data_IF_224194685621
#
_entry.id   IF_224194685621
#
_cell.length_a   1.000
_cell.length_b   1.000
_cell.length_c   1.000
_cell.angle_alpha   90.00
_cell.angle_beta   90.00
_cell.angle_gamma   90.00
#
_symmetry.space_group_name_H-M   'P 1'
#
loop_
_entity.id
_entity.type
_entity.pdbx_description
1 polymer ?
#
# COMPACT_ATOMS: atom_id res chain seq x y z
N UNK A 1 -42.49 12.46 -100.43
CA UNK A 1 -42.79 12.61 -99.57
C UNK A 1 -43.70 12.39 -98.46
N UNK A 2 -43.90 11.24 -98.22
CA UNK A 2 -44.75 10.82 -97.50
C UNK A 2 -44.58 11.28 -96.05
N UNK A 3 -45.42 12.57 -95.48
CA UNK A 3 -45.33 12.56 -94.02
C UNK A 3 -45.82 11.81 -93.22
N UNK A 4 -45.38 10.37 -92.38
CA UNK A 4 -45.61 9.41 -91.46
C UNK A 4 -46.70 10.61 -90.02
N UNK A 5 -47.36 10.68 -90.00
CA UNK A 5 -48.37 11.27 -89.02
C UNK A 5 -48.44 10.50 -87.99
N UNK A 6 -47.93 10.32 -86.53
CA UNK A 6 -48.45 9.35 -85.95
C UNK A 6 -49.59 9.90 -84.86
N UNK A 7 -50.63 9.43 -84.83
CA UNK A 7 -51.78 9.41 -84.08
C UNK A 7 -51.87 8.77 -82.85
N UNK A 8 -51.87 9.23 -82.14
CA UNK A 8 -52.35 8.83 -80.44
C UNK A 8 -53.41 9.38 -79.89
N UNK A 9 -54.29 8.42 -79.08
CA UNK A 9 -55.58 8.82 -78.07
C UNK A 9 -54.75 9.33 -76.70
N UNK A 10 -55.66 10.77 -77.23
CA UNK A 10 -55.43 11.07 -75.27
C UNK A 10 -56.11 10.60 -74.10
N UNK A 11 -55.33 10.14 -73.35
CA UNK A 11 -55.85 9.22 -71.94
C UNK A 11 -55.67 10.14 -70.84
N UNK A 12 -56.44 9.96 -70.15
CA UNK A 12 -56.28 11.33 -69.19
C UNK A 12 -55.63 10.44 -67.80
N UNK A 13 -54.74 10.11 -67.42
CA UNK A 13 -54.04 9.36 -66.41
C UNK A 13 -52.66 10.16 -65.66
N UNK A 14 -52.56 9.85 -64.70
CA UNK A 14 -52.01 10.41 -63.16
C UNK A 14 -50.11 10.37 -64.18
N UNK A 15 -49.51 11.36 -64.91
CA UNK A 15 -48.20 11.69 -65.14
C UNK A 15 -47.27 11.57 -64.07
N UNK A 16 -46.04 10.61 -64.25
CA UNK A 16 -45.10 10.74 -62.98
C UNK A 16 -43.74 10.73 -63.57
N UNK A 17 -43.02 11.82 -63.69
CA UNK A 17 -41.53 12.39 -64.15
C UNK A 17 -40.75 11.60 -63.08
N UNK A 18 -39.79 10.91 -63.60
CA UNK A 18 -39.12 10.54 -62.57
C UNK A 18 -37.32 11.30 -62.78
N UNK A 19 -37.00 12.29 -61.53
CA UNK A 19 -35.56 12.75 -61.93
C UNK A 19 -34.48 11.47 -61.73
N UNK A 20 -33.47 11.06 -61.94
CA UNK A 20 -32.64 10.03 -61.38
C UNK A 20 -31.48 10.92 -60.63
N UNK A 21 -31.51 10.63 -59.07
CA UNK A 21 -30.23 11.65 -58.22
C UNK A 21 -29.54 10.42 -57.80
N UNK A 22 -28.16 10.46 -57.95
CA UNK A 22 -27.34 9.60 -57.72
C UNK A 22 -26.76 10.33 -55.77
N UNK A 23 -26.81 9.54 -54.92
CA UNK A 23 -26.30 9.94 -53.48
C UNK A 23 -25.30 9.16 -53.31
N UNK A 24 -24.51 9.51 -52.15
CA UNK A 24 -23.57 8.83 -51.34
C UNK A 24 -24.11 8.73 -49.78
N UNK A 25 -24.57 7.55 -49.13
CA UNK A 25 -24.65 6.99 -47.94
C UNK A 25 -23.19 7.99 -46.92
N UNK A 26 -23.78 8.76 -45.69
CA UNK A 26 -22.47 8.61 -45.23
C UNK A 26 -22.94 8.76 -43.83
N UNK A 27 -22.25 8.01 -42.42
CA UNK A 27 -22.64 7.97 -41.21
C UNK A 27 -22.85 9.73 -40.73
N UNK A 28 -23.97 9.66 -39.78
CA UNK A 28 -24.24 10.80 -39.34
C UNK A 28 -23.42 11.41 -38.77
N UNK A 29 -22.21 10.41 -37.82
CA UNK A 29 -21.17 10.16 -36.46
C UNK A 29 -20.29 9.44 -37.26
N UNK A 30 -18.74 9.95 -36.81
CA UNK A 30 -17.73 9.23 -37.11
C UNK A 30 -17.16 9.73 -35.76
N UNK A 31 -17.00 8.61 -35.05
CA UNK A 31 -16.11 8.52 -33.31
C UNK A 31 -14.59 7.84 -33.66
N UNK A 32 -13.57 8.42 -33.77
CA UNK A 32 -11.94 7.74 -33.76
C UNK A 32 -11.75 7.80 -32.12
N UNK A 33 -11.68 6.23 -32.14
CA UNK A 33 -10.89 5.54 -30.56
C UNK A 33 -9.87 5.46 -30.76
N UNK A 34 -8.93 5.94 -29.57
CA UNK A 34 -8.05 6.12 -29.75
C UNK A 34 -7.42 5.21 -27.73
N UNK A 35 -6.46 4.07 -28.09
CA UNK A 35 -6.20 3.97 -26.98
C UNK A 35 -5.54 5.17 -25.75
N UNK A 36 -5.54 4.39 -24.51
CA UNK A 36 -4.95 5.27 -23.62
C UNK A 36 -3.43 5.39 -23.53
N UNK A 37 -3.00 3.89 -24.00
CA UNK A 37 -1.68 3.66 -23.57
C UNK A 37 -1.65 2.67 -25.02
N UNK A 38 -0.08 2.69 -25.87
CA UNK A 38 0.41 2.27 -26.88
C UNK A 38 0.55 0.50 -26.42
N UNK A 39 0.20 -0.21 -27.33
CA UNK A 39 0.36 -1.59 -27.36
C UNK A 39 0.12 -2.09 -28.56
N UNK A 40 0.36 -3.32 -28.67
CA UNK A 40 0.13 -4.59 -29.77
C UNK A 40 -1.53 -5.01 -29.94
N UNK A 41 -1.69 -4.96 -31.10
CA UNK A 41 -3.12 -5.32 -31.35
C UNK A 41 -2.91 -7.18 -31.31
N UNK A 42 -3.43 -7.80 -29.99
CA UNK A 42 -3.38 -9.13 -29.66
C UNK A 42 -4.34 -9.90 -30.50
N UNK A 43 -5.52 -9.61 -30.47
CA UNK A 43 -7.07 -9.83 -30.88
C UNK A 43 -7.59 -8.72 -31.40
N UNK A 44 -8.92 -9.01 -32.42
CA UNK A 44 -9.61 -8.02 -33.44
C UNK A 44 -10.98 -8.85 -32.70
N UNK A 45 -11.78 -8.14 -32.09
CA UNK A 45 -12.78 -9.20 -31.27
C UNK A 45 -14.07 -8.71 -32.15
N UNK A 46 -14.01 -7.67 -32.68
CA UNK A 46 -15.26 -7.23 -33.36
C UNK A 46 -14.81 -7.52 -34.79
N UNK A 47 -15.65 -7.93 -35.55
CA UNK A 47 -15.62 -7.61 -37.29
C UNK A 47 -16.16 -6.47 -37.85
N UNK A 48 -15.62 -5.83 -39.24
CA UNK A 48 -16.11 -4.73 -39.44
C UNK A 48 -17.72 -4.96 -39.91
N UNK A 49 -18.74 -4.11 -39.73
CA UNK A 49 -20.00 -4.08 -40.57
C UNK A 49 -20.97 -4.76 -38.99
N UNK A 50 -20.18 -4.91 -37.70
CA UNK A 50 -21.43 -5.35 -36.75
C UNK A 50 -21.96 -4.44 -35.81
N UNK A 51 -22.76 -4.67 -35.27
CA UNK A 51 -23.37 -3.46 -34.35
C UNK A 51 -23.10 -3.96 -32.87
N UNK A 52 -22.25 -2.45 -32.43
CA UNK A 52 -22.26 -2.64 -31.34
C UNK A 52 -22.55 -1.86 -30.50
N UNK A 53 -22.73 -2.16 -28.82
CA UNK A 53 -23.49 -1.63 -27.89
C UNK A 53 -22.20 -1.05 -27.01
N UNK A 54 -22.91 -0.01 -26.26
CA UNK A 54 -21.56 0.54 -25.26
C UNK A 54 -21.15 -0.13 -23.57
N UNK A 55 -19.51 -0.34 -24.01
CA UNK A 55 -19.16 -1.22 -23.17
C UNK A 55 -18.81 -2.54 -24.02
N UNK A 56 -19.01 -2.90 -24.95
CA UNK A 56 -18.52 -4.25 -26.02
C UNK A 56 -16.94 -3.83 -26.25
N UNK A 57 -16.25 -4.93 -26.19
CA UNK A 57 -14.97 -4.46 -26.33
C UNK A 57 -14.51 -5.24 -28.06
N UNK A 58 -14.18 -3.94 -28.38
CA UNK A 58 -13.79 -4.02 -29.96
C UNK A 58 -12.67 -4.45 -30.69
N UNK A 59 -11.31 -4.37 -29.15
CA UNK A 59 -10.09 -4.87 -29.80
C UNK A 59 -9.35 -5.20 -28.69
N UNK A 60 -8.68 -6.56 -28.24
CA UNK A 60 -7.75 -6.41 -27.24
C UNK A 60 -6.47 -6.00 -27.78
N UNK A 61 -5.15 -5.35 -26.88
CA UNK A 61 -4.45 -4.92 -27.21
C UNK A 61 -3.58 -5.48 -25.82
N UNK A 62 -2.05 -5.74 -26.13
CA UNK A 62 -1.26 -6.08 -25.32
C UNK A 62 0.28 -5.45 -25.33
N UNK A 63 0.60 -5.00 -24.14
CA UNK A 63 1.72 -4.27 -23.93
C UNK A 63 2.82 -4.84 -23.01
N UNK A 64 3.83 -5.23 -23.62
CA UNK A 64 4.83 -6.16 -22.68
C UNK A 64 5.52 -5.15 -21.85
N UNK A 65 5.96 -4.05 -21.97
CA UNK A 65 6.65 -3.56 -21.45
C UNK A 65 5.96 -2.58 -20.07
N UNK A 66 4.37 -2.25 -20.43
CA UNK A 66 3.61 -2.16 -19.59
C UNK A 66 3.24 -3.26 -17.85
N UNK A 67 3.41 -4.57 -18.87
CA UNK A 67 3.02 -5.95 -18.01
C UNK A 67 4.80 -6.00 -17.13
N UNK A 68 5.73 -5.85 -17.34
CA UNK A 68 7.06 -5.66 -17.46
C UNK A 68 6.92 -4.39 -15.82
N UNK A 69 6.58 -2.93 -16.27
CA UNK A 69 6.76 -2.00 -15.32
C UNK A 69 5.55 -2.48 -13.97
N UNK A 70 4.63 -2.84 -14.27
CA UNK A 70 3.83 -3.83 -13.25
C UNK A 70 4.29 -5.00 -12.45
N UNK A 71 5.27 -5.50 -13.27
CA UNK A 71 5.16 -6.44 -12.42
C UNK A 71 6.59 -6.26 -11.19
N UNK A 72 7.20 -5.10 -12.06
CA UNK A 72 8.34 -4.94 -11.24
C UNK A 72 8.01 -3.45 -9.80
N UNK A 73 6.85 -3.03 -10.00
CA UNK A 73 6.24 -2.04 -9.24
C UNK A 73 5.23 -2.95 -8.19
N UNK A 74 5.03 -4.32 -8.29
CA UNK A 74 4.45 -5.53 -7.61
C UNK A 74 5.66 -5.60 -6.79
N UNK A 75 6.74 -6.21 -7.24
CA UNK A 75 7.82 -6.79 -6.65
C UNK A 75 8.25 -5.79 -5.93
N UNK A 76 8.69 -4.50 -6.06
CA UNK A 76 8.94 -3.44 -5.06
C UNK A 76 8.18 -3.10 -3.91
N UNK A 77 6.81 -3.52 -4.36
CA UNK A 77 5.77 -3.36 -3.24
C UNK A 77 6.22 -4.71 -2.32
N UNK A 78 5.70 -5.66 -2.82
CA UNK A 78 6.53 -6.98 -1.85
C UNK A 78 7.75 -6.91 -0.95
N UNK A 79 8.69 -6.54 -1.56
CA UNK A 79 9.66 -6.44 -0.81
C UNK A 79 9.75 -5.20 0.14
N UNK A 80 9.19 -3.83 -0.09
CA UNK A 80 8.71 -3.25 0.90
C UNK A 80 8.07 -3.89 2.10
N UNK A 81 6.99 -4.49 1.75
CA UNK A 81 6.18 -4.99 2.76
C UNK A 81 7.11 -6.06 3.89
N UNK A 82 7.83 -6.56 3.17
CA UNK A 82 8.81 -7.90 3.99
C UNK A 82 9.48 -7.20 5.03
N UNK A 83 9.90 -5.88 4.69
CA UNK A 83 11.29 -4.54 5.13
C UNK A 83 10.45 -4.17 6.60
N UNK A 84 9.17 -3.92 6.15
CA UNK A 84 7.95 -3.52 7.18
C UNK A 84 7.98 -4.58 8.11
N UNK A 85 7.34 -5.45 7.60
CA UNK A 85 7.47 -6.82 8.51
C UNK A 85 8.36 -6.98 9.57
N UNK A 86 9.83 -7.53 9.04
CA UNK A 86 10.97 -7.95 9.55
C UNK A 86 11.51 -6.72 10.54
N UNK A 87 11.16 -5.34 10.22
CA UNK A 87 11.50 -4.00 11.30
C UNK A 87 10.26 -4.27 12.57
N UNK A 88 8.98 -4.32 12.07
CA UNK A 88 7.99 -5.23 13.26
C UNK A 88 8.13 -5.90 14.06
N UNK A 89 8.95 -7.41 13.58
CA UNK A 89 9.02 -8.19 14.44
C UNK A 89 10.45 -7.64 15.13
N UNK A 90 11.46 -7.18 14.75
CA UNK A 90 12.44 -6.75 15.50
C UNK A 90 11.82 -5.65 16.45
N UNK A 91 11.22 -4.82 16.51
CA UNK A 91 10.82 -4.20 17.23
C UNK A 91 9.63 -4.84 18.53
N UNK A 92 9.34 -5.86 18.08
CA UNK A 92 8.71 -6.93 19.20
C UNK A 92 9.83 -7.58 20.18
N UNK A 93 10.19 -7.80 19.65
CA UNK A 93 11.57 -8.31 20.43
C UNK A 93 12.53 -8.21 21.50
N UNK A 94 13.32 -6.54 20.35
CA UNK A 94 13.33 -5.46 21.58
C UNK A 94 12.76 -5.34 22.38
N UNK A 95 11.18 -4.85 22.56
CA UNK A 95 10.51 -4.68 23.48
C UNK A 95 10.30 -5.38 24.48
N UNK A 96 10.31 -7.14 24.17
CA UNK A 96 10.46 -8.15 24.90
C UNK A 96 11.85 -7.97 25.78
N UNK A 97 12.75 -7.78 25.53
CA UNK A 97 13.82 -7.96 25.91
C UNK A 97 14.12 -6.70 27.09
N UNK A 98 13.80 -5.77 26.50
CA UNK A 98 13.49 -4.55 27.77
C UNK A 98 12.56 -5.15 28.34
N UNK A 99 11.62 -5.80 28.22
CA UNK A 99 10.67 -5.99 29.79
C UNK A 99 11.33 -7.65 30.70
N UNK A 100 12.26 -8.47 29.76
CA UNK A 100 13.09 -9.02 30.63
C UNK A 100 14.20 -8.01 31.75
N UNK A 101 14.75 -7.37 31.22
CA UNK A 101 15.75 -6.23 31.17
C UNK A 101 15.03 -5.63 32.92
N UNK A 102 13.85 -5.09 32.64
CA UNK A 102 12.74 -4.90 34.01
C UNK A 102 12.98 -5.68 35.07
N UNK A 103 12.07 -6.74 34.75
CA UNK A 103 12.34 -7.82 35.70
C UNK A 103 13.25 -8.20 36.46
N UNK A 104 14.61 -8.40 35.68
CA UNK A 104 15.80 -8.93 36.21
C UNK A 104 16.41 -8.16 37.29
N UNK A 105 15.93 -6.51 36.96
CA UNK A 105 16.16 -5.26 37.53
C UNK A 105 15.27 -4.73 38.88
N UNK A 106 14.41 -5.32 38.77
CA UNK A 106 13.30 -5.10 39.77
C UNK A 106 13.78 -6.07 40.82
N UNK A 107 13.54 -7.01 40.52
CA UNK A 107 14.18 -8.50 41.83
C UNK A 107 15.60 -8.12 42.09
N UNK A 108 16.49 -7.24 41.23
CA UNK A 108 17.94 -7.09 42.11
C UNK A 108 17.53 -6.08 42.93
N UNK A 109 16.89 -5.06 42.42
CA UNK A 109 16.21 -4.37 43.59
C UNK A 109 16.16 -4.17 44.75
N UNK A 110 15.16 -5.61 44.73
CA UNK A 110 14.30 -5.66 46.03
C UNK A 110 15.12 -6.76 46.75
N UNK A 111 16.40 -7.62 46.16
CA UNK A 111 17.33 -8.03 47.01
C UNK A 111 18.16 -7.33 47.48
N UNK A 112 18.89 -6.36 46.60
CA UNK A 112 19.66 -5.31 47.88
C UNK A 112 19.51 -4.52 48.31
N UNK A 113 17.60 -4.34 48.28
CA UNK A 113 16.90 -3.74 49.35
C UNK A 113 16.36 -4.08 50.79
N UNK A 114 16.18 -5.08 50.61
CA UNK A 114 16.48 -6.51 51.75
C UNK A 114 17.94 -6.54 52.43
N UNK A 115 18.92 -6.58 51.73
CA UNK A 115 20.33 -6.81 52.34
C UNK A 115 20.89 -5.88 53.22
N UNK A 116 20.07 -4.41 52.32
CA UNK A 116 20.29 -3.30 53.04
C UNK A 116 19.72 -2.93 54.58
N UNK A 117 18.27 -3.22 54.17
CA UNK A 117 17.44 -3.39 55.39
C UNK A 117 17.81 -4.13 56.69
N UNK A 118 18.38 -5.58 56.43
CA UNK A 118 18.93 -6.35 57.36
C UNK A 118 20.21 -5.82 57.96
N UNK A 119 21.35 -5.16 57.21
CA UNK A 119 22.32 -4.91 57.47
C UNK A 119 22.14 -3.23 58.19
N UNK A 120 21.13 -2.73 57.96
CA UNK A 120 21.13 -1.32 58.99
C UNK A 120 20.54 -1.70 60.04
N UNK A 121 19.57 -2.79 60.56
CA UNK A 121 19.54 -3.38 61.33
C UNK A 121 20.65 -3.89 62.39
N UNK A 122 21.48 -5.06 61.50
CA UNK A 122 22.41 -5.25 62.38
C UNK A 122 23.01 -4.39 62.57
N UNK A 123 23.42 -3.06 62.21
CA UNK A 123 24.43 -2.26 62.28
C UNK A 123 23.93 -0.97 63.49
N UNK A 124 22.67 -0.85 63.39
CA UNK A 124 21.96 -0.38 64.86
C UNK A 124 22.28 -0.77 65.52
N UNK A 125 22.46 -2.29 65.79
CA UNK A 125 22.82 -3.40 67.30
C UNK A 125 24.50 -3.02 67.34
N UNK A 126 25.06 -2.81 66.85
CA UNK A 126 26.52 -3.00 66.59
C UNK A 126 27.23 -3.92 66.35
N UNK A 127 26.57 -4.96 65.40
CA UNK A 127 26.69 -6.45 65.39
C UNK A 127 27.51 -6.60 64.32
N UNK A 128 27.55 -5.66 63.53
CA UNK A 128 28.38 -5.30 61.77
C UNK A 128 28.99 -4.40 61.85
N UNK A 129 30.06 -4.01 60.91
CA UNK A 129 31.05 -2.76 60.40
C UNK A 129 30.89 -1.59 60.14
N UNK A 130 30.78 -0.54 60.11
CA UNK A 130 30.00 0.44 59.41
C UNK A 130 30.29 0.36 57.49
N UNK A 131 31.90 -0.04 57.66
CA UNK A 131 31.49 -0.64 55.67
C UNK A 131 31.15 -1.31 55.21
N UNK A 132 30.78 -2.46 55.90
CA UNK A 132 29.56 -3.39 55.60
C UNK A 132 28.12 -2.91 55.13
N UNK A 133 28.10 -2.05 56.36
CA UNK A 133 26.64 -1.28 56.39
C UNK A 133 26.64 -0.86 54.96
N UNK A 134 27.42 0.03 54.71
CA UNK A 134 27.90 1.41 53.55
C UNK A 134 27.71 0.76 52.26
N UNK A 135 28.57 -0.54 52.50
CA UNK A 135 28.24 -1.17 51.12
C UNK A 135 27.02 -1.67 50.47
N UNK A 136 26.19 -2.27 51.98
CA UNK A 136 25.16 -2.39 51.53
C UNK A 136 24.19 -1.31 50.66
N UNK A 137 24.19 -0.37 51.44
CA UNK A 137 23.62 1.17 50.90
C UNK A 137 24.05 1.43 49.69
N UNK A 138 24.98 1.22 49.28
CA UNK A 138 25.81 1.49 47.67
C UNK A 138 24.88 1.18 46.90
N UNK A 139 25.25 -0.34 47.63
CA UNK A 139 24.63 -1.32 46.33
C UNK A 139 23.09 -1.50 46.17
N UNK A 140 22.20 -0.95 46.94
CA UNK A 140 20.93 -0.90 46.88
C UNK A 140 20.76 0.40 45.88
N UNK A 141 21.17 1.81 46.41
CA UNK A 141 21.61 2.79 45.74
C UNK A 141 21.85 2.78 44.13
N UNK A 142 23.07 1.90 43.82
CA UNK A 142 23.35 1.32 42.39
C UNK A 142 21.94 0.71 41.90
N UNK A 143 21.39 -0.07 42.49
CA UNK A 143 20.11 -0.91 41.84
C UNK A 143 19.22 -0.35 41.47
N UNK A 144 18.96 0.72 42.08
CA UNK A 144 17.88 1.77 42.01
C UNK A 144 18.14 2.68 41.05
N UNK A 145 18.89 3.01 40.58
CA UNK A 145 19.64 4.24 39.79
C UNK A 145 19.67 3.57 38.46
N UNK A 146 20.02 1.88 38.16
CA UNK A 146 19.99 1.26 37.52
C UNK A 146 18.34 0.92 36.55
N UNK A 147 17.46 0.89 37.71
CA UNK A 147 16.06 0.39 37.33
C UNK A 147 15.39 2.07 36.39
N UNK A 148 15.72 3.38 37.21
CA UNK A 148 15.45 4.18 36.61
C UNK A 148 16.00 4.39 35.36
N UNK A 149 17.20 4.02 35.40
CA UNK A 149 17.37 4.69 33.67
C UNK A 149 17.26 3.68 32.88
N UNK A 150 16.76 2.27 33.36
CA UNK A 150 15.85 1.30 32.16
C UNK A 150 14.61 1.98 31.97
N UNK A 151 13.47 2.37 32.84
CA UNK A 151 12.35 2.90 32.76
C UNK A 151 12.38 4.38 31.57
N UNK A 152 13.45 5.15 31.82
CA UNK A 152 14.10 6.05 31.02
C UNK A 152 14.11 5.99 29.24
N UNK A 153 14.79 4.64 28.94
CA UNK A 153 15.15 4.19 28.18
C UNK A 153 13.87 3.35 27.35
N UNK A 154 12.99 2.70 28.26
CA UNK A 154 11.51 2.62 27.69
C UNK A 154 10.84 3.10 27.22
N UNK A 155 10.91 4.34 27.78
CA UNK A 155 9.90 5.59 27.68
C UNK A 155 10.84 6.06 26.05
N UNK A 156 12.05 6.20 26.11
CA UNK A 156 12.89 6.89 24.54
C UNK A 156 12.48 5.73 23.28
N UNK A 157 12.68 4.75 23.99
CA UNK A 157 12.77 3.27 23.14
C UNK A 157 10.77 3.18 22.73
N UNK A 158 9.92 3.88 23.15
CA UNK A 158 8.65 3.45 23.17
C UNK A 158 8.24 4.83 22.04
N UNK A 159 8.52 5.95 22.07
CA UNK A 159 8.81 7.20 21.34
C UNK A 159 9.29 7.01 19.88
N UNK A 160 10.80 6.41 19.92
CA UNK A 160 11.43 6.05 18.72
C UNK A 160 10.70 4.92 17.86
N UNK A 161 10.20 4.13 18.56
CA UNK A 161 9.50 3.24 17.64
C UNK A 161 7.87 3.79 16.76
N UNK A 162 7.24 4.40 17.93
CA UNK A 162 6.04 4.98 17.33
C UNK A 162 6.72 6.23 15.81
N UNK A 163 7.44 6.86 15.79
CA UNK A 163 8.14 7.69 15.19
C UNK A 163 8.51 6.91 14.13
N UNK A 164 9.12 5.67 14.04
CA UNK A 164 9.83 5.45 13.04
C UNK A 164 8.71 4.61 12.16
N UNK A 165 7.51 3.53 13.42
CA UNK A 165 6.26 2.93 12.23
C UNK A 165 5.29 3.98 11.93
N UNK A 166 5.18 5.56 11.73
CA UNK A 166 4.34 6.62 11.00
C UNK A 166 5.03 6.94 9.90
N UNK A 167 7.21 6.78 9.90
CA UNK A 167 7.45 7.18 8.76
C UNK A 167 7.69 5.74 8.12
N UNK A 168 7.30 5.28 8.59
CA UNK A 168 7.06 3.78 7.42
C UNK A 168 5.70 3.44 6.41
N UNK A 169 4.84 4.09 7.70
CA UNK A 169 3.65 4.42 6.59
C UNK A 169 3.17 5.39 5.78
N UNK A 170 3.78 6.27 6.04
CA UNK A 170 3.94 7.21 5.11
C UNK A 170 4.66 7.62 3.61
N UNK A 171 5.56 5.89 3.62
CA UNK A 171 6.57 5.89 2.48
C UNK A 171 6.27 4.69 1.31
#
# INVERSE_FOLDING_TARGET
>A
DARTISVGEVVRGEFNDYIRVTGHVQPITTVQLSPLEAGVVERLVVEEGTTVRKGDVLVVLSNTSLTLEILNSEAELAEKQNILRNTLISMEQEKLDLRLDKVQLDLDLERKRRTWRQNEELYRNDLIAREEWLQSKEDYELAAKKRELNVERQIQDSLYRSVQIEQMEEN
#
